data_IF_528277588151
#
_entry.id   IF_528277588151
#
_cell.length_a   1.000
_cell.length_b   1.000
_cell.length_c   1.000
_cell.angle_alpha   90.00
_cell.angle_beta   90.00
_cell.angle_gamma   90.00
#
_symmetry.space_group_name_H-M   'P 1'
#
loop_
_entity.id
_entity.type
_entity.pdbx_description
1 polymer ?
#
# COMPACT_ATOMS: atom_id res chain seq x y z
N UNK A 1 -2.01 -15.14 -22.44
CA UNK A 1 -2.57 -16.32 -21.78
C UNK A 1 -1.50 -15.69 -20.29
N UNK A 2 -2.82 -16.01 -18.88
CA UNK A 2 -1.60 -16.31 -18.06
C UNK A 2 -0.83 -17.49 -17.45
N UNK A 3 -0.10 -17.40 -17.04
CA UNK A 3 0.76 -18.68 -16.83
C UNK A 3 0.32 -18.87 -15.38
N UNK A 4 -0.65 -19.80 -15.25
CA UNK A 4 -1.07 -20.22 -14.07
C UNK A 4 -0.52 -20.75 -12.86
N UNK A 5 1.01 -21.61 -13.55
CA UNK A 5 1.86 -21.93 -12.12
C UNK A 5 2.96 -21.05 -11.72
N UNK A 6 3.02 -19.87 -12.42
CA UNK A 6 3.80 -18.65 -12.07
C UNK A 6 2.98 -17.55 -11.37
N UNK A 7 1.85 -17.34 -11.47
CA UNK A 7 0.63 -16.47 -11.33
C UNK A 7 0.90 -16.46 -9.79
N UNK A 8 0.64 -17.22 -8.74
CA UNK A 8 0.74 -16.93 -7.50
C UNK A 8 2.07 -16.16 -7.15
N UNK A 9 3.34 -17.29 -7.51
CA UNK A 9 4.36 -16.55 -7.15
C UNK A 9 4.69 -14.60 -7.52
N UNK A 10 4.22 -14.04 -8.42
CA UNK A 10 4.22 -13.19 -9.34
C UNK A 10 3.34 -12.10 -8.08
N UNK A 11 2.13 -12.60 -7.76
CA UNK A 11 1.43 -12.11 -7.00
C UNK A 11 1.90 -12.26 -5.15
N UNK A 12 2.81 -13.21 -4.84
CA UNK A 12 3.27 -12.82 -3.72
C UNK A 12 4.63 -11.63 -3.80
N UNK A 13 5.50 -11.74 -4.99
CA UNK A 13 6.28 -10.65 -4.74
C UNK A 13 5.86 -9.27 -5.13
N UNK A 14 4.62 -9.12 -5.50
CA UNK A 14 3.80 -7.58 -5.74
C UNK A 14 3.71 -7.38 -3.95
N UNK A 15 2.67 -8.76 -3.11
CA UNK A 15 2.53 -8.54 -2.30
C UNK A 15 3.66 -8.05 -1.08
N UNK A 16 4.13 -8.68 -1.19
CA UNK A 16 5.67 -8.49 -0.58
C UNK A 16 6.40 -7.12 -0.53
N UNK A 17 6.66 -6.70 -1.51
CA UNK A 17 6.90 -5.58 -2.35
C UNK A 17 6.22 -4.06 -1.33
N UNK A 18 4.92 -4.49 -1.35
CA UNK A 18 3.46 -3.59 -0.84
C UNK A 18 3.93 -3.43 0.80
N UNK A 19 4.07 -4.33 1.38
CA UNK A 19 4.16 -4.54 2.35
C UNK A 19 5.07 -3.82 3.12
N UNK A 20 6.41 -4.49 2.39
CA UNK A 20 7.94 -3.93 2.24
C UNK A 20 7.96 -2.09 2.58
N UNK A 21 7.01 -1.84 1.14
CA UNK A 21 7.35 -0.29 1.30
C UNK A 21 6.16 0.73 1.97
N UNK A 22 4.97 -0.19 2.79
CA UNK A 22 4.60 0.55 3.97
C UNK A 22 5.13 0.03 5.32
N UNK A 23 5.79 -0.65 5.63
CA UNK A 23 6.88 -0.64 6.82
C UNK A 23 8.04 0.38 6.81
N UNK A 24 8.10 0.40 5.02
CA UNK A 24 9.84 1.28 5.33
C UNK A 24 9.26 2.77 5.86
N UNK A 25 8.14 2.91 5.13
CA UNK A 25 7.50 4.35 5.18
C UNK A 25 7.16 5.02 6.51
N UNK A 26 6.83 3.30 6.99
CA UNK A 26 6.56 4.04 8.57
C UNK A 26 7.33 4.09 9.48
N UNK A 27 8.45 3.14 9.07
CA UNK A 27 10.17 3.40 9.61
C UNK A 27 10.57 4.75 9.40
N UNK A 28 10.35 5.27 7.85
CA UNK A 28 10.80 6.72 7.67
C UNK A 28 10.68 7.73 8.77
N UNK A 29 9.02 7.63 8.94
CA UNK A 29 8.54 8.71 9.79
C UNK A 29 8.64 8.44 11.67
N UNK A 30 9.19 7.36 11.90
CA UNK A 30 9.53 6.71 12.70
C UNK A 30 11.30 7.41 13.48
N UNK A 31 11.68 7.18 12.41
CA UNK A 31 13.55 7.04 12.86
C UNK A 31 13.70 8.01 12.26
N UNK A 32 13.48 8.10 11.10
CA UNK A 32 14.12 9.39 10.59
C UNK A 32 13.70 11.11 10.17
N UNK A 33 12.57 11.15 10.27
CA UNK A 33 11.28 12.21 10.48
C UNK A 33 11.19 12.41 12.33
N UNK A 34 11.33 11.35 12.88
CA UNK A 34 10.78 11.31 14.40
C UNK A 34 9.08 11.74 14.12
N UNK A 35 8.24 10.98 14.96
CA UNK A 35 6.69 11.63 15.02
C UNK A 35 6.43 13.20 15.15
N UNK A 36 7.07 13.75 15.93
CA UNK A 36 7.36 15.06 15.95
C UNK A 36 7.65 15.81 14.10
N UNK A 37 8.21 15.27 13.61
CA UNK A 37 8.96 15.18 12.82
C UNK A 37 7.79 15.62 11.37
N UNK A 38 6.70 14.53 11.45
CA UNK A 38 5.77 13.99 10.81
C UNK A 38 5.00 14.48 10.63
N UNK A 39 4.27 15.52 12.15
CA UNK A 39 3.50 16.57 12.76
C UNK A 39 3.87 17.66 12.21
N UNK A 40 5.34 18.24 12.10
CA UNK A 40 5.50 19.57 11.62
C UNK A 40 5.63 19.31 9.78
N UNK A 41 5.76 18.20 9.19
CA UNK A 41 5.31 18.17 7.62
C UNK A 41 3.83 18.07 7.45
N UNK A 42 2.84 17.43 8.38
CA UNK A 42 1.11 17.16 8.25
C UNK A 42 0.93 19.38 8.25
N UNK A 43 1.80 19.80 9.63
CA UNK A 43 1.34 21.29 9.52
C UNK A 43 1.36 22.08 8.84
N UNK A 44 2.17 21.92 8.03
CA UNK A 44 3.23 22.61 6.76
C UNK A 44 2.40 22.48 5.67
N UNK A 45 1.66 21.45 5.47
CA UNK A 45 0.20 21.50 4.38
C UNK A 45 -1.26 21.69 4.87
N UNK A 46 -1.08 22.05 6.05
CA UNK A 46 -2.58 22.50 6.33
C UNK A 46 -3.27 21.16 6.81
N UNK A 47 -2.82 19.87 7.42
CA UNK A 47 -3.47 18.97 7.55
C UNK A 47 -3.28 18.63 9.03
N UNK A 48 -4.22 18.49 9.50
CA UNK A 48 -4.41 17.97 11.35
C UNK A 48 -3.36 17.06 11.16
N UNK A 49 -2.67 17.51 12.57
CA UNK A 49 -1.49 16.86 13.04
C UNK A 49 -2.06 15.48 13.87
N UNK A 50 -3.04 15.33 14.38
CA UNK A 50 -3.34 14.75 15.25
C UNK A 50 -3.79 13.11 14.44
N UNK A 51 -3.51 13.13 12.92
CA UNK A 51 -3.22 12.03 12.78
C UNK A 51 -2.33 11.46 11.88
N UNK A 52 -0.77 12.19 12.88
CA UNK A 52 0.51 11.32 12.63
C UNK A 52 0.42 10.02 12.96
N UNK A 53 0.33 9.80 14.38
CA UNK A 53 0.24 8.64 15.26
C UNK A 53 -1.05 7.40 14.26
N UNK A 54 -2.32 7.79 14.07
CA UNK A 54 -3.09 6.83 13.61
C UNK A 54 -2.49 6.54 12.22
N UNK A 55 -1.81 7.10 11.48
CA UNK A 55 -1.36 6.76 10.15
C UNK A 55 -0.21 5.97 10.24
N UNK A 56 0.63 6.11 10.83
CA UNK A 56 2.14 5.48 10.97
C UNK A 56 1.49 4.11 11.82
N UNK A 57 0.87 3.66 12.38
CA UNK A 57 -0.23 3.03 13.09
C UNK A 57 -0.63 2.06 11.83
N UNK A 58 -1.22 2.71 10.71
CA UNK A 58 -2.20 1.98 9.86
C UNK A 58 -0.92 1.35 8.58
N UNK A 59 0.39 1.96 8.73
CA UNK A 59 1.56 2.23 7.79
C UNK A 59 1.83 0.56 8.70
N UNK A 60 2.31 0.64 9.59
CA UNK A 60 2.83 -0.36 9.79
C UNK A 60 2.11 -1.96 10.46
N UNK A 61 1.32 -1.86 10.62
CA UNK A 61 -0.18 -2.88 11.12
C UNK A 61 -0.17 -3.43 9.43
N UNK A 62 -0.89 -2.35 8.97
CA UNK A 62 -1.57 -2.62 7.54
C UNK A 62 -0.14 -3.12 6.70
N UNK A 63 1.04 -2.38 6.63
CA UNK A 63 2.08 -3.02 5.49
C UNK A 63 2.50 -4.76 6.47
N UNK A 64 2.38 -4.75 7.27
CA UNK A 64 2.80 -6.30 7.84
C UNK A 64 1.86 -7.17 7.62
N UNK A 65 0.40 -6.74 7.58
CA UNK A 65 -0.74 -7.24 7.48
C UNK A 65 -0.39 -8.15 5.95
N UNK A 66 -0.13 -7.03 4.65
CA UNK A 66 -0.05 -7.13 3.60
C UNK A 66 1.06 -7.89 3.35
N UNK A 67 2.45 -7.87 3.68
CA UNK A 67 3.12 -8.33 4.04
C UNK A 67 3.13 -10.54 4.02
N UNK A 68 2.85 -10.14 4.82
CA UNK A 68 2.34 -11.75 5.90
C UNK A 68 1.11 -12.30 4.84
N UNK A 69 -0.02 -11.69 4.16
CA UNK A 69 -0.94 -12.23 3.55
C UNK A 69 -1.81 -12.82 4.43
N UNK A 70 -1.66 -11.76 5.29
CA UNK A 70 -2.88 -11.91 6.06
C UNK A 70 -3.98 -11.27 5.70
N UNK A 71 -5.28 -11.31 5.01
CA UNK A 71 -6.21 -10.38 4.64
C UNK A 71 -5.58 -9.59 3.36
N UNK A 72 -4.21 -9.36 3.19
CA UNK A 72 -3.84 -8.74 2.61
C UNK A 72 -4.08 -7.83 1.23
N UNK A 73 -5.07 -8.55 0.41
CA UNK A 73 -6.03 -7.87 -0.28
C UNK A 73 -6.53 -6.47 0.18
N UNK A 74 -7.35 -7.16 1.17
CA UNK A 74 -8.94 -5.80 1.62
C UNK A 74 -7.71 -4.71 2.35
N UNK A 75 -6.70 -5.31 3.05
CA UNK A 75 -6.06 -4.17 4.11
C UNK A 75 -5.42 -3.00 2.54
N UNK A 76 -5.06 -3.99 1.58
CA UNK A 76 -4.03 -2.69 0.34
C UNK A 76 -6.08 -2.06 -0.37
N UNK A 77 -6.43 -2.54 0.33
CA UNK A 77 -8.32 -1.75 -0.74
C UNK A 77 -8.38 -0.28 0.89
N UNK A 78 -8.14 -0.81 2.06
CA UNK A 78 -8.23 -0.06 3.52
C UNK A 78 -7.15 0.59 3.10
N UNK A 79 -5.88 1.07 2.64
CA UNK A 79 -4.81 1.81 2.92
C UNK A 79 -5.01 2.48 1.97
N UNK A 80 -5.57 2.56 0.73
CA UNK A 80 -6.02 3.95 0.10
C UNK A 80 -6.30 5.04 0.07
N UNK A 81 -6.93 5.08 1.16
CA UNK A 81 -7.49 6.45 1.42
C UNK A 81 -5.81 7.09 1.77
N UNK A 82 -4.94 6.70 2.95
CA UNK A 82 -3.72 7.46 3.04
C UNK A 82 -2.53 7.41 1.59
N UNK A 83 -2.59 6.71 0.60
CA UNK A 83 -1.93 6.52 -0.45
C UNK A 83 -2.64 7.96 -0.89
N UNK A 84 -4.37 8.05 -1.35
CA UNK A 84 -4.39 9.43 -1.54
C UNK A 84 -3.86 10.47 -1.03
N UNK A 85 -4.78 10.73 0.18
CA UNK A 85 -3.84 11.82 1.16
C UNK A 85 -2.30 11.84 1.02
N UNK A 86 -1.53 10.96 0.39
CA UNK A 86 -0.20 11.41 -0.13
C UNK A 86 0.31 12.04 -1.61
N UNK A 87 -0.73 11.29 -2.25
CA UNK A 87 -1.15 11.74 -3.58
C UNK A 87 -1.07 12.99 -3.85
N UNK A 88 -2.20 13.43 -2.91
CA UNK A 88 -2.76 14.82 -2.60
C UNK A 88 -1.62 15.79 -2.19
N UNK A 89 -0.91 15.67 -1.55
CA UNK A 89 -0.10 16.27 -0.61
C UNK A 89 1.14 16.95 -2.10
N UNK A 90 1.49 15.74 -2.99
CA UNK A 90 2.87 15.52 -3.60
C UNK A 90 2.30 16.46 -4.77
N UNK A 91 0.85 16.18 -5.16
CA UNK A 91 0.04 16.99 -6.68
C UNK A 91 0.93 18.10 -7.48
N UNK A 92 1.42 19.20 -6.54
CA UNK A 92 1.95 20.59 -6.46
C UNK A 92 3.65 20.23 -7.15
N UNK A 93 3.61 19.24 -6.88
CA UNK A 93 5.13 18.97 -6.75
C UNK A 93 5.62 18.66 -8.25
N UNK A 94 4.76 18.11 -9.00
CA UNK A 94 4.91 17.36 -10.55
C UNK A 94 5.04 16.03 -11.09
N UNK A 95 5.07 15.52 -12.09
CA UNK A 95 4.95 13.56 -12.07
C UNK A 95 6.18 13.15 -11.37
N UNK A 96 7.33 13.61 -11.58
CA UNK A 96 8.63 12.48 -11.05
C UNK A 96 9.03 12.80 -9.61
N UNK A 97 9.15 11.49 -8.99
CA UNK A 97 9.55 11.55 -7.61
C UNK A 97 10.74 12.15 -7.75
N UNK A 98 11.67 12.46 -8.37
CA UNK A 98 13.11 12.71 -8.11
C UNK A 98 12.54 14.81 -8.13
N UNK A 99 11.37 15.14 -8.13
CA UNK A 99 11.69 16.45 -8.28
C UNK A 99 11.83 16.76 -6.83
N UNK A 100 12.11 18.43 -6.52
CA UNK A 100 11.72 18.92 -5.00
C UNK A 100 10.87 18.40 -4.29
N UNK A 101 11.10 17.69 -3.05
CA UNK A 101 9.77 17.19 -1.58
C UNK A 101 8.65 16.14 -2.54
N UNK A 102 9.50 15.83 -3.45
CA UNK A 102 8.70 14.63 -3.93
C UNK A 102 7.64 14.94 -5.24
N UNK A 103 7.65 13.87 -6.47
CA UNK A 103 6.41 14.22 -7.26
C UNK A 103 5.61 12.84 -6.77
N UNK A 104 4.16 13.03 -7.52
CA UNK A 104 2.83 12.22 -7.12
C UNK A 104 3.36 11.14 -7.88
N UNK A 105 3.55 10.90 -8.84
CA UNK A 105 4.13 9.13 -9.74
C UNK A 105 3.84 8.16 -8.76
N UNK A 106 4.92 8.37 -7.55
CA UNK A 106 5.03 7.49 -6.52
C UNK A 106 4.06 6.59 -6.05
N UNK A 107 3.27 7.86 -4.99
CA UNK A 107 2.23 7.83 -4.36
C UNK A 107 1.11 6.86 -5.23
N UNK A 108 0.69 7.42 -6.60
CA UNK A 108 -0.09 6.63 -7.53
C UNK A 108 0.59 5.30 -8.24
N UNK A 109 1.76 5.18 -8.61
CA UNK A 109 1.77 4.02 -8.60
C UNK A 109 1.50 3.47 -7.40
N UNK A 110 1.89 3.19 -6.06
CA UNK A 110 1.01 2.74 -5.01
C UNK A 110 -0.43 2.47 -5.45
N UNK A 111 -0.96 3.33 -5.89
CA UNK A 111 -2.28 2.76 -5.57
C UNK A 111 -2.78 2.09 -6.52
N UNK A 112 -2.19 1.73 -7.74
CA UNK A 112 -2.40 1.00 -8.94
C UNK A 112 -2.33 -0.15 -8.37
N UNK A 113 -0.91 0.06 -7.85
CA UNK A 113 -0.30 -1.72 -7.68
C UNK A 113 -1.13 -2.15 -6.55
N UNK A 114 -1.78 -1.63 -5.76
CA UNK A 114 -2.48 -1.68 -3.95
C UNK A 114 -3.95 -2.74 -5.21
N UNK A 115 -4.58 -1.77 -5.66
CA UNK A 115 -5.77 -2.19 -7.01
C UNK A 115 -5.43 -3.88 -7.47
N UNK A 116 -4.02 -3.90 -8.04
CA UNK A 116 -3.55 -5.15 -8.54
C UNK A 116 -3.26 -5.99 -7.82
N UNK A 117 -2.73 -6.01 -6.61
CA UNK A 117 -2.86 -6.61 -5.49
C UNK A 117 -4.58 -7.41 -5.42
N UNK A 118 -4.71 -6.46 -5.30
CA UNK A 118 -6.39 -6.70 -4.52
C UNK A 118 -7.03 -7.42 -5.70
N UNK A 119 -6.92 -7.24 -6.83
CA UNK A 119 -7.42 -7.79 -7.86
C UNK A 119 -7.20 -9.43 -8.14
N UNK A 120 -5.29 -9.79 -7.91
CA UNK A 120 -4.95 -11.01 -8.26
C UNK A 120 -5.07 -11.88 -6.97
N UNK A 121 -5.28 -11.33 -5.88
CA UNK A 121 -5.01 -12.28 -4.46
C UNK A 121 -3.72 -11.73 -3.76
N UNK A 122 -3.37 -12.65 -2.81
CA UNK A 122 -2.58 -12.92 -1.78
C UNK A 122 -1.68 -13.31 -2.63
N UNK A 123 -1.33 -14.50 -3.17
CA UNK A 123 -0.69 -15.19 -4.12
C UNK A 123 -0.16 -16.21 -2.98
N UNK A 124 1.27 -16.88 -3.50
CA UNK A 124 1.82 -18.15 -2.43
C UNK A 124 2.19 -17.34 -1.30
N UNK A 125 1.87 -18.56 -0.17
CA UNK A 125 2.44 -18.26 0.93
C UNK A 125 1.81 -17.44 1.80
N UNK A 126 0.93 -17.02 1.65
CA UNK A 126 -0.24 -16.02 2.23
C UNK A 126 -0.61 -16.80 3.60
N UNK A 127 -0.50 -15.74 4.74
CA UNK A 127 -0.68 -16.78 5.90
C UNK A 127 -2.68 -16.94 6.33
N UNK A 128 -3.66 -16.02 5.96
CA UNK A 128 -4.69 -16.49 5.89
C UNK A 128 -4.96 -15.26 4.89
N UNK A 129 -5.83 -15.60 3.59
CA UNK A 129 -6.31 -15.21 2.06
C UNK A 129 -8.08 -14.43 2.49
N UNK A 130 -8.07 -13.20 2.63
CA UNK A 130 -9.39 -13.08 2.11
C UNK A 130 -10.21 -13.99 0.85
N UNK A 131 -11.18 -15.05 1.15
CA UNK A 131 -11.25 -15.33 0.26
C UNK A 131 -12.15 -14.46 -0.45
N UNK A 132 -12.31 -14.87 -2.07
CA UNK A 132 -13.67 -14.66 -3.09
C UNK A 132 -13.02 -15.76 -4.08
N UNK A 133 -12.93 -17.12 -3.57
CA UNK A 133 -13.64 -18.33 -4.68
C UNK A 133 -15.48 -17.85 -4.80
N UNK A 134 -15.63 -16.73 -5.46
CA UNK A 134 -17.13 -16.73 -6.15
C UNK A 134 -16.71 -18.06 -6.88
N UNK A 135 -17.84 -18.81 -6.92
CA UNK A 135 -17.85 -19.99 -7.29
C UNK A 135 -18.17 -19.56 -8.81
N UNK A 136 -17.61 -19.38 -9.52
CA UNK A 136 -17.54 -18.90 -11.19
C UNK A 136 -17.29 -20.93 -10.94
N UNK A 137 -18.50 -21.39 -10.74
CA UNK A 137 -18.51 -22.46 -11.79
C UNK A 137 -19.01 -22.65 -13.28
N UNK A 138 -18.00 -22.15 -13.78
CA UNK A 138 -18.51 -22.18 -15.26
C UNK A 138 -18.71 -24.10 -15.93
N UNK A 139 -19.91 -23.79 -16.09
CA UNK A 139 -20.82 -24.91 -16.26
C UNK A 139 -20.29 -24.79 -17.59
N UNK A 140 -19.17 -25.51 -18.68
CA UNK A 140 -19.08 -25.54 -19.77
C UNK A 140 -19.79 -26.86 -20.02
N UNK A 141 -21.04 -26.34 -21.20
CA UNK A 141 -21.86 -27.21 -22.01
C UNK A 141 -21.07 -27.61 -23.30
#
# INVERSE_FOLDING_TARGET
MIDQTLSPYAAALLRVSLGTMWITHALLKLLVFTLTGFEAFLASHGMPTFIAGPVVVLEIVGGALILLGYHGRVVSLLLLPVLAGATAVHIGNGWVFSNANGGWEYPLFLIAMSVVHALLGDGAFALKSANPALPVRLKTA
#
